data_IF_625264606614
#
_entry.id   IF_625264606614
#
_cell.length_a   1.000
_cell.length_b   1.000
_cell.length_c   1.000
_cell.angle_alpha   90.00
_cell.angle_beta   90.00
_cell.angle_gamma   90.00
#
_symmetry.space_group_name_H-M   'P 1'
#
loop_
_entity.id
_entity.type
_entity.pdbx_description
1 polymer ?
#
# COMPACT_ATOMS: atom_id res chain seq x y z
N UNK A 1 2.31 -12.40 31.99
CA UNK A 1 1.72 -13.14 30.49
C UNK A 1 3.52 -12.47 29.71
N UNK A 2 4.18 -12.77 29.36
CA UNK A 2 5.57 -12.23 28.29
C UNK A 2 5.34 -11.41 27.16
N UNK A 3 5.20 -10.62 26.99
CA UNK A 3 4.92 -9.98 25.43
C UNK A 3 5.28 -10.44 24.67
N UNK A 4 4.73 -10.24 23.51
CA UNK A 4 5.50 -11.36 22.16
C UNK A 4 6.10 -10.30 21.09
N UNK A 5 6.70 -10.26 19.90
CA UNK A 5 6.79 -9.31 18.55
C UNK A 5 5.50 -8.94 18.20
N UNK A 6 4.76 -9.94 17.78
CA UNK A 6 3.38 -9.80 17.74
C UNK A 6 2.52 -8.58 18.37
N UNK A 7 2.92 -9.03 19.55
CA UNK A 7 2.32 -7.93 21.00
C UNK A 7 2.55 -6.23 20.43
N UNK A 8 3.84 -6.45 20.30
CA UNK A 8 4.25 -5.15 20.16
C UNK A 8 3.90 -4.30 18.80
N UNK A 9 3.45 -5.19 17.36
CA UNK A 9 3.57 -4.72 16.52
C UNK A 9 1.81 -4.35 16.34
N UNK A 10 1.48 -5.35 17.12
CA UNK A 10 -0.34 -4.87 16.99
C UNK A 10 -0.35 -3.88 17.84
N UNK A 11 0.24 -3.45 18.82
CA UNK A 11 -0.15 -2.44 19.21
C UNK A 11 0.77 -1.07 18.53
N UNK A 12 1.79 -1.09 17.82
CA UNK A 12 1.62 -0.03 16.52
C UNK A 12 0.95 0.24 15.81
N UNK A 13 0.44 -0.83 15.26
CA UNK A 13 -0.48 -0.69 14.62
C UNK A 13 -1.85 -0.24 14.99
N UNK A 14 -2.47 -0.69 16.66
CA UNK A 14 -3.30 0.58 16.80
C UNK A 14 -3.24 1.87 17.06
N UNK A 15 -1.92 1.87 17.82
CA UNK A 15 -1.72 3.59 17.57
C UNK A 15 -1.46 4.74 16.62
N UNK A 16 -1.09 3.76 15.50
CA UNK A 16 -1.30 4.48 13.61
C UNK A 16 -2.57 4.65 13.29
N UNK A 17 -3.58 3.58 13.55
CA UNK A 17 -5.14 3.99 13.64
C UNK A 17 -6.03 4.70 14.38
N UNK A 18 -5.65 4.94 15.49
CA UNK A 18 -5.93 6.20 16.51
C UNK A 18 -5.52 7.33 16.03
N UNK A 19 -3.95 7.49 15.84
CA UNK A 19 -3.67 8.43 15.90
C UNK A 19 -2.24 9.09 15.02
N UNK A 20 -2.29 8.28 13.76
CA UNK A 20 -1.71 8.37 12.50
C UNK A 20 -0.16 8.47 13.17
N UNK A 21 0.75 8.00 11.95
CA UNK A 21 1.95 7.37 11.64
C UNK A 21 3.07 8.58 12.99
N UNK A 22 2.87 9.94 13.18
CA UNK A 22 4.26 10.53 13.80
C UNK A 22 3.53 10.01 15.34
N UNK A 23 1.96 9.49 15.87
CA UNK A 23 2.61 8.87 16.92
C UNK A 23 2.80 7.60 16.66
N UNK A 24 3.57 6.85 16.32
CA UNK A 24 3.63 5.72 16.51
C UNK A 24 5.10 5.74 16.95
N UNK A 25 5.88 5.64 18.16
CA UNK A 25 6.84 5.68 18.47
C UNK A 25 6.93 4.12 19.75
N UNK A 26 8.18 3.79 20.23
CA UNK A 26 8.69 2.93 20.62
C UNK A 26 8.57 3.13 22.45
N UNK A 27 8.18 4.53 22.75
CA UNK A 27 7.85 4.66 24.08
C UNK A 27 5.99 4.77 24.31
N UNK A 28 5.28 5.42 23.35
CA UNK A 28 4.12 5.39 22.93
C UNK A 28 3.94 3.95 22.83
N UNK A 29 4.40 2.46 22.62
CA UNK A 29 3.84 1.55 22.46
C UNK A 29 4.58 0.79 23.87
N UNK A 30 5.71 0.59 24.59
CA UNK A 30 6.16 0.57 26.02
C UNK A 30 4.62 1.12 26.96
N UNK A 31 4.07 2.22 27.01
CA UNK A 31 3.51 2.84 27.37
C UNK A 31 1.92 2.36 27.33
N UNK A 32 1.07 1.90 26.01
CA UNK A 32 0.04 1.24 26.00
C UNK A 32 0.57 -0.14 26.34
N UNK A 33 1.39 -1.12 25.95
CA UNK A 33 2.01 -2.12 27.11
C UNK A 33 1.82 -2.56 28.33
N UNK A 34 2.11 -1.48 29.01
CA UNK A 34 2.56 -1.56 30.15
C UNK A 34 4.08 -2.08 30.37
N UNK A 35 4.67 -1.99 29.59
CA UNK A 35 6.09 -2.47 29.58
C UNK A 35 7.19 -1.31 29.90
N UNK A 36 8.43 -1.71 30.37
CA UNK A 36 9.67 -1.03 30.11
C UNK A 36 9.86 -0.97 28.49
N UNK A 37 10.74 0.20 28.21
CA UNK A 37 11.28 0.50 26.66
C UNK A 37 12.24 -0.18 26.12
N UNK A 38 13.14 -0.99 27.28
CA UNK A 38 13.78 -2.50 26.57
C UNK A 38 13.70 -3.41 26.29
N UNK A 39 12.09 -3.45 27.23
CA UNK A 39 11.37 -4.76 26.41
C UNK A 39 10.80 -4.77 24.83
N UNK A 40 9.83 -3.59 24.52
CA UNK A 40 9.68 -3.38 23.33
C UNK A 40 11.19 -3.37 22.09
N UNK A 41 12.22 -2.64 22.43
CA UNK A 41 13.27 -3.04 21.82
C UNK A 41 14.08 -4.14 21.52
N UNK A 42 13.76 -4.69 22.79
CA UNK A 42 14.52 -6.50 23.13
C UNK A 42 13.91 -6.99 21.49
N UNK A 43 11.90 -6.76 21.59
CA UNK A 43 11.45 -7.75 20.42
C UNK A 43 11.82 -7.16 18.82
N UNK A 44 11.79 -5.64 18.94
CA UNK A 44 12.16 -4.75 17.26
C UNK A 44 13.61 -4.29 17.04
N UNK A 45 14.69 -4.44 18.24
CA UNK A 45 15.73 -3.98 17.96
C UNK A 45 16.06 -2.53 17.49
N UNK A 46 15.28 -1.88 16.68
CA UNK A 46 14.97 -0.33 16.17
C UNK A 46 13.41 -0.07 15.53
N UNK A 47 13.59 1.36 15.64
CA UNK A 47 12.26 1.87 15.03
C UNK A 47 11.76 1.40 13.65
N UNK A 48 12.84 1.60 12.61
CA UNK A 48 12.98 1.19 11.60
C UNK A 48 12.63 -0.40 11.10
N UNK A 49 12.94 -1.14 12.43
CA UNK A 49 12.96 -2.98 12.02
C UNK A 49 11.35 -2.78 12.55
N UNK A 50 10.55 -1.88 13.58
CA UNK A 50 8.91 -1.88 13.76
C UNK A 50 8.69 -1.53 12.57
N UNK A 51 9.02 -0.49 11.61
CA UNK A 51 8.09 -0.30 10.84
C UNK A 51 8.12 -1.35 9.39
N UNK A 52 9.61 -1.70 9.62
CA UNK A 52 9.42 -3.25 8.16
C UNK A 52 8.61 -4.23 8.93
N UNK A 53 8.22 -4.35 10.59
CA UNK A 53 7.49 -5.55 10.67
C UNK A 53 6.22 -4.64 10.37
N UNK A 54 5.70 -3.55 11.00
CA UNK A 54 4.36 -2.77 10.43
C UNK A 54 3.86 -3.09 9.25
N UNK A 55 4.89 -2.63 8.01
CA UNK A 55 4.23 -2.83 6.73
C UNK A 55 4.25 -4.60 6.49
N UNK A 56 5.32 -5.25 6.87
CA UNK A 56 4.80 -7.11 6.62
C UNK A 56 3.23 -7.26 7.35
N UNK A 57 3.08 -6.26 8.32
CA UNK A 57 1.99 -6.73 8.80
C UNK A 57 0.22 -6.65 8.12
N UNK A 58 0.56 -5.08 7.27
CA UNK A 58 -0.78 -4.69 6.96
C UNK A 58 -0.28 -5.67 5.83
N UNK A 59 0.82 -6.05 5.12
CA UNK A 59 0.85 -6.55 3.50
C UNK A 59 0.32 -7.75 3.87
N UNK A 60 0.42 -8.66 4.69
CA UNK A 60 -0.20 -10.01 5.30
C UNK A 60 -2.03 -10.25 5.08
N UNK A 61 -1.94 -9.05 5.38
CA UNK A 61 -3.54 -9.15 5.05
C UNK A 61 -4.07 -9.00 3.33
N UNK A 62 -3.61 -9.05 2.83
CA UNK A 62 -3.14 -9.33 1.18
C UNK A 62 -3.44 -10.82 1.18
N UNK A 63 -4.63 -11.61 1.28
CA UNK A 63 -5.08 -12.35 0.59
C UNK A 63 -4.93 -13.26 -0.32
N UNK A 64 -3.88 -14.56 -0.76
CA UNK A 64 -3.85 -15.07 -1.56
C UNK A 64 -4.25 -16.19 -2.64
N UNK A 65 -5.61 -16.73 -1.68
CA UNK A 65 -6.69 -17.64 -1.38
C UNK A 65 -6.98 -16.82 -2.98
N UNK A 66 -8.50 -18.08 -3.72
CA UNK A 66 -9.05 -17.98 -4.49
C UNK A 66 -8.83 -16.59 -5.66
N UNK A 67 -7.66 -16.88 -6.00
CA UNK A 67 -7.54 -16.04 -7.04
C UNK A 67 -7.59 -15.98 -8.41
N UNK A 68 -8.28 -15.38 -9.05
CA UNK A 68 -8.52 -15.61 -10.78
C UNK A 68 -7.49 -16.93 -11.03
N UNK A 69 -7.65 -17.38 -12.42
CA UNK A 69 -6.75 -18.05 -12.94
C UNK A 69 -5.99 -17.28 -14.32
N UNK A 70 -7.15 -16.13 -14.98
CA UNK A 70 -5.99 -15.64 -15.91
C UNK A 70 -4.79 -14.46 -15.58
N UNK A 71 -3.78 -14.60 -15.53
CA UNK A 71 -2.63 -13.82 -15.32
C UNK A 71 -3.16 -12.40 -14.60
N UNK A 72 -3.78 -11.69 -15.79
CA UNK A 72 -3.68 -10.58 -15.61
C UNK A 72 -4.93 -9.89 -14.15
N UNK A 73 -6.02 -10.99 -14.34
CA UNK A 73 -7.03 -10.76 -13.81
C UNK A 73 -6.74 -11.05 -11.85
N UNK A 74 -5.40 -11.94 -11.91
CA UNK A 74 -4.76 -12.30 -10.62
C UNK A 74 -3.80 -10.95 -10.35
N UNK A 75 -3.27 -10.48 -11.54
CA UNK A 75 -2.58 -9.52 -10.82
C UNK A 75 -3.33 -8.12 -10.74
N UNK A 76 -4.31 -7.78 -11.42
CA UNK A 76 -5.27 -6.64 -10.64
C UNK A 76 -6.33 -6.92 -9.79
N UNK A 77 -6.56 -8.36 -9.37
CA UNK A 77 -6.95 -8.75 -7.77
C UNK A 77 -6.28 -8.43 -6.95
N UNK A 78 -5.15 -8.96 -6.94
CA UNK A 78 -3.82 -8.77 -6.38
C UNK A 78 -3.55 -7.26 -6.08
N UNK A 79 -4.16 -6.18 -6.67
CA UNK A 79 -3.29 -5.22 -6.82
C UNK A 79 -4.47 -4.24 -5.70
N UNK A 80 -5.94 -5.04 -6.09
CA UNK A 80 -7.05 -4.56 -5.37
C UNK A 80 -6.53 -5.04 -3.64
N UNK A 81 -6.55 -5.84 -4.10
CA UNK A 81 -6.54 -6.33 -2.19
C UNK A 81 -5.76 -5.73 -1.09
N UNK A 82 -4.43 -5.71 -2.27
CA UNK A 82 -3.39 -4.57 -1.67
C UNK A 82 -3.69 -2.95 -1.48
N UNK A 83 -4.17 -2.78 -1.83
CA UNK A 83 -4.91 -0.99 -1.67
C UNK A 83 -5.76 -1.18 -0.66
N UNK A 84 -6.65 -2.13 -0.65
CA UNK A 84 -7.84 -2.70 0.38
C UNK A 84 -7.04 -2.49 1.62
N UNK A 85 -5.64 -3.56 1.93
CA UNK A 85 -5.09 -3.34 3.47
C UNK A 85 -4.44 -2.29 3.70
N UNK A 86 -3.88 -1.27 2.81
CA UNK A 86 -3.26 -0.28 2.64
C UNK A 86 -4.29 0.91 3.49
N UNK A 87 -5.78 0.98 2.77
CA UNK A 87 -6.94 1.67 3.90
C UNK A 87 -7.50 1.06 4.53
N UNK A 88 -7.16 -0.58 5.04
CA UNK A 88 -7.17 -0.63 6.27
C UNK A 88 -6.74 0.18 7.53
N UNK A 89 -5.70 0.57 7.14
CA UNK A 89 -4.50 1.52 8.25
C UNK A 89 -4.55 2.87 8.29
N UNK A 90 -4.75 3.46 9.32
CA UNK A 90 -4.88 5.02 8.71
C UNK A 90 -3.09 5.08 8.54
N UNK A 91 -2.95 5.83 7.54
CA UNK A 91 -1.73 6.25 7.23
C UNK A 91 -0.86 5.22 6.30
N UNK A 92 -1.72 3.95 6.11
CA UNK A 92 -1.23 2.60 5.92
C UNK A 92 -0.09 2.46 4.64
N UNK A 93 -0.12 3.42 3.78
CA UNK A 93 0.10 3.27 2.70
C UNK A 93 1.38 4.10 2.97
N UNK A 94 1.47 5.13 3.89
CA UNK A 94 2.68 5.76 4.65
C UNK A 94 3.74 4.98 5.02
N UNK A 95 3.15 4.25 5.65
CA UNK A 95 3.53 3.06 6.65
C UNK A 95 4.44 1.83 5.23
N UNK A 96 4.03 1.44 4.59
CA UNK A 96 4.64 0.79 3.65
C UNK A 96 5.63 1.99 2.82
N UNK A 97 5.59 2.76 2.11
CA UNK A 97 6.07 3.24 1.04
C UNK A 97 7.41 3.48 2.15
N UNK A 98 7.30 3.66 3.13
CA UNK A 98 9.01 3.82 3.86
C UNK A 98 9.85 3.06 3.89
N UNK A 99 9.55 1.76 3.51
CA UNK A 99 9.86 0.73 4.13
C UNK A 99 11.05 -0.12 2.71
N UNK A 100 11.75 -0.84 3.07
CA UNK A 100 12.36 -1.65 1.86
C UNK A 100 12.15 -3.32 2.82
N UNK A 101 10.69 -3.87 3.18
CA UNK A 101 11.00 -4.83 3.93
C UNK A 101 11.17 -5.99 3.29
N UNK A 102 12.01 -6.94 3.18
CA UNK A 102 12.00 -8.55 2.82
C UNK A 102 11.44 -9.45 3.89
N UNK A 103 10.27 -8.83 4.06
CA UNK A 103 9.52 -9.95 5.22
C UNK A 103 8.52 -10.86 4.58
N UNK A 104 8.20 -12.12 4.79
CA UNK A 104 7.57 -12.74 4.32
C UNK A 104 6.36 -12.67 4.03
N UNK A 105 5.30 -11.99 4.57
CA UNK A 105 3.98 -11.32 3.63
C UNK A 105 4.55 -10.48 2.76
N UNK A 106 5.22 -9.62 2.29
CA UNK A 106 5.75 -8.51 1.54
C UNK A 106 6.29 -9.59 0.55
N UNK A 107 7.62 -10.29 0.82
CA UNK A 107 7.76 -11.40 -0.18
C UNK A 107 6.90 -12.55 -1.00
N UNK A 108 5.98 -13.07 -0.41
CA UNK A 108 4.65 -13.69 -0.71
C UNK A 108 3.95 -13.09 -2.06
N UNK A 109 3.33 -11.55 -1.54
CA UNK A 109 2.82 -11.05 -2.32
C UNK A 109 3.50 -10.42 -3.47
N UNK A 110 4.71 -10.36 -3.53
CA UNK A 110 5.72 -10.21 -4.49
C UNK A 110 5.99 -10.93 -5.77
N UNK A 111 6.13 -12.16 -5.25
CA UNK A 111 6.44 -13.38 -5.62
C UNK A 111 5.17 -13.84 -6.78
N UNK A 112 3.68 -13.83 -5.62
CA UNK A 112 2.56 -14.03 -6.55
C UNK A 112 1.98 -13.26 -7.04
N UNK A 113 2.71 -11.70 -7.65
CA UNK A 113 2.59 -10.95 -8.33
C UNK A 113 3.46 -10.94 -9.74
N UNK A 114 5.05 -11.81 -9.65
CA UNK A 114 5.70 -11.71 -10.46
C UNK A 114 5.34 -12.85 -11.01
N UNK A 115 4.83 -14.01 -10.24
CA UNK A 115 4.95 -15.09 -11.17
C UNK A 115 3.68 -15.32 -12.11
N UNK A 116 2.34 -14.86 -11.80
CA UNK A 116 1.54 -14.23 -12.69
C UNK A 116 2.18 -13.66 -14.19
N UNK A 117 3.12 -12.51 -13.53
CA UNK A 117 3.45 -11.71 -14.79
C UNK A 117 3.85 -12.23 -15.61
N UNK A 118 4.42 -13.74 -15.34
CA UNK A 118 5.96 -14.27 -16.24
C UNK A 118 4.73 -15.62 -16.77
N UNK A 119 3.66 -16.06 -15.65
CA UNK A 119 2.69 -16.99 -16.64
C UNK A 119 2.00 -16.18 -17.91
N UNK A 120 2.29 -14.97 -17.86
CA UNK A 120 1.63 -13.98 -19.03
C UNK A 120 2.44 -13.92 -20.25
N UNK A 121 3.76 -14.88 -20.08
CA UNK A 121 4.63 -14.03 -21.23
C UNK A 121 5.63 -13.17 -20.67
N UNK A 122 5.57 -12.62 -19.59
CA UNK A 122 6.60 -10.86 -19.78
C UNK A 122 7.92 -11.44 -19.94
N UNK A 123 8.59 -10.88 -19.88
CA UNK A 123 10.35 -10.66 -20.30
C UNK A 123 10.51 -11.04 -18.51
N UNK A 124 11.50 -11.58 -17.68
CA UNK A 124 11.90 -11.17 -16.68
C UNK A 124 12.25 -9.46 -15.99
N UNK A 125 12.61 -9.24 -16.90
CA UNK A 125 12.62 -7.59 -16.83
C UNK A 125 11.93 -7.05 -16.92
N UNK A 126 10.66 -7.20 -17.77
CA UNK A 126 9.09 -6.29 -17.92
C UNK A 126 8.22 -7.24 -16.62
N UNK A 127 8.41 -7.99 -16.14
CA UNK A 127 7.79 -8.65 -15.05
C UNK A 127 7.71 -7.99 -13.66
N UNK A 128 10.05 -7.97 -13.69
CA UNK A 128 9.90 -7.36 -12.05
C UNK A 128 9.26 -5.49 -12.29
N UNK A 129 9.84 -4.48 -13.68
CA UNK A 129 9.28 -3.65 -13.34
C UNK A 129 7.48 -3.25 -13.99
N UNK A 130 6.62 -3.88 -14.07
CA UNK A 130 5.49 -4.18 -13.88
C UNK A 130 4.92 -4.13 -12.46
N UNK A 131 5.27 -5.02 -11.51
CA UNK A 131 5.48 -5.07 -10.11
C UNK A 131 5.87 -3.82 -9.47
N UNK A 132 6.84 -3.36 -10.11
CA UNK A 132 7.45 -1.71 -9.15
C UNK A 132 6.04 -1.02 -9.76
N UNK A 133 5.96 -0.77 -10.72
CA UNK A 133 5.18 0.11 -11.13
C UNK A 133 3.34 0.22 -10.81
N UNK A 134 3.01 -1.13 -10.49
CA UNK A 134 1.92 -1.26 -9.71
C UNK A 134 1.68 -1.09 -8.81
N UNK A 135 3.31 -1.40 -7.99
CA UNK A 135 3.41 -0.98 -6.29
C UNK A 135 3.44 0.48 -6.31
N UNK A 136 3.93 1.69 -6.56
CA UNK A 136 3.58 2.83 -6.82
C UNK A 136 2.88 3.20 -7.15
N UNK A 137 2.04 2.88 -8.12
CA UNK A 137 0.70 3.59 -8.45
C UNK A 137 0.08 3.35 -7.45
N UNK A 138 -0.45 2.11 -6.68
CA UNK A 138 -1.25 1.95 -5.67
C UNK A 138 -0.59 2.74 -4.43
N UNK A 139 0.51 2.71 -3.47
CA UNK A 139 1.02 3.41 -2.93
C UNK A 139 0.62 4.92 -3.19
N UNK A 140 1.50 5.39 -4.17
CA UNK A 140 1.09 7.18 -4.03
C UNK A 140 -0.61 7.54 -4.42
N UNK A 141 -1.46 6.63 -5.29
CA UNK A 141 -2.66 6.73 -5.24
C UNK A 141 -3.15 6.36 -3.54
N UNK A 142 -3.21 5.85 -3.17
CA UNK A 142 -3.51 5.08 -2.07
C UNK A 142 -3.32 6.12 -0.69
N UNK A 143 -1.61 6.82 -0.92
CA UNK A 143 -1.41 8.11 0.26
C UNK A 143 -2.04 9.40 -0.06
N UNK A 144 -2.24 9.93 -1.12
CA UNK A 144 -2.99 10.70 -1.68
C UNK A 144 -4.84 10.57 -0.89
N UNK A 145 -5.03 9.36 -1.14
CA UNK A 145 -7.02 9.43 -0.72
C UNK A 145 -6.75 9.25 1.12
N UNK A 146 -5.77 8.70 1.17
CA UNK A 146 -5.82 8.96 2.84
C UNK A 146 -4.99 10.68 3.32
N UNK A 147 -4.34 11.13 2.75
CA UNK A 147 -4.39 13.07 2.90
C UNK A 147 -5.51 14.03 2.51
N UNK A 148 -6.66 13.08 1.82
CA UNK A 148 -7.88 13.97 1.49
C UNK A 148 -8.40 14.84 2.86
N UNK A 149 -8.99 13.88 3.54
CA UNK A 149 -9.15 15.01 4.97
C UNK A 149 -8.40 15.98 5.32
N UNK A 150 -7.54 16.21 4.86
CA UNK A 150 -6.32 17.77 4.92
C UNK A 150 -5.93 18.60 3.91
N UNK A 151 -7.00 17.94 2.57
CA UNK A 151 -6.38 18.68 1.21
C UNK A 151 -7.83 17.94 0.38
N UNK A 152 -8.66 19.19 0.32
CA UNK A 152 -9.38 19.63 -0.79
C UNK A 152 -8.87 20.35 -2.02
N UNK A 153 -9.34 19.67 -3.84
CA UNK A 153 -9.09 20.68 -4.62
C UNK A 153 -10.14 21.28 -4.83
N UNK A 154 -11.60 21.57 -4.03
CA UNK A 154 -12.63 22.62 -3.63
C UNK A 154 -11.74 23.95 -3.92
N UNK A 155 -11.90 24.74 -4.63
CA UNK A 155 -11.14 26.00 -4.92
C UNK A 155 -10.34 26.23 -5.61
N UNK A 156 -9.65 24.84 -6.02
CA UNK A 156 -8.47 25.24 -7.25
C UNK A 156 -8.48 26.13 -8.37
N UNK A 157 -7.53 27.20 -9.08
CA UNK A 157 -7.60 27.87 -9.51
C UNK A 157 -6.90 27.95 -10.47
N UNK A 158 -6.56 27.20 -11.79
CA UNK A 158 -6.06 26.88 -12.75
C UNK A 158 -5.41 28.12 -13.77
N UNK A 159 -5.97 29.13 -13.35
CA UNK A 159 -5.71 30.43 -14.33
C UNK A 159 -6.27 30.20 -15.63
N UNK A 160 -4.95 31.25 -16.66
CA UNK A 160 -5.07 30.66 -18.30
C UNK A 160 -4.39 30.10 -18.60
N UNK A 161 -4.82 28.50 -18.33
CA UNK A 161 -4.12 27.27 -18.81
C UNK A 161 -4.98 26.56 -19.48
N UNK A 162 -5.43 26.68 -20.66
CA UNK A 162 -6.32 25.98 -21.50
C UNK A 162 -6.47 24.82 -21.34
N UNK A 163 -5.91 24.04 -21.31
CA UNK A 163 -5.74 22.84 -20.97
C UNK A 163 -6.18 21.70 -20.15
N UNK A 164 -5.88 22.50 -19.15
CA UNK A 164 -6.29 22.06 -17.43
C UNK A 164 -7.76 22.58 -17.32
N UNK A 165 -8.01 24.12 -17.85
CA UNK A 165 -9.60 24.27 -17.75
C UNK A 165 -10.40 23.28 -18.25
N UNK A 166 -9.77 22.84 -19.41
CA UNK A 166 -11.26 21.33 -20.25
C UNK A 166 -11.59 20.45 -19.45
N UNK A 167 -10.33 19.86 -18.54
CA UNK A 167 -10.56 18.91 -17.79
C UNK A 167 -10.64 18.90 -16.36
N UNK A 168 -10.76 20.51 -15.59
CA UNK A 168 -10.60 20.26 -14.18
C UNK A 168 -12.07 20.00 -13.55
N UNK A 169 -13.27 19.81 -13.94
CA UNK A 169 -13.93 19.07 -13.23
C UNK A 169 -13.81 18.07 -12.72
N UNK A 170 -13.11 17.30 -14.39
CA UNK A 170 -12.59 15.65 -13.81
C UNK A 170 -11.06 15.54 -12.78
N UNK A 171 -10.65 16.78 -13.15
CA UNK A 171 -9.48 16.59 -12.11
C UNK A 171 -9.83 16.75 -10.58
N UNK A 172 -11.29 17.55 -10.19
CA UNK A 172 -11.48 18.15 -8.94
C UNK A 172 -12.46 17.19 -7.92
N UNK A 173 -12.89 16.06 -9.08
CA UNK A 173 -13.97 14.52 -8.74
C UNK A 173 -12.22 13.92 -7.89
N UNK A 174 -13.30 13.70 -6.67
CA UNK A 174 -12.90 12.43 -5.93
C UNK A 174 -13.36 11.27 -5.66
N UNK A 175 -12.78 10.68 -7.08
CA UNK A 175 -13.15 9.34 -7.48
C UNK A 175 -11.86 8.21 -7.46
N UNK A 176 -11.60 8.45 -6.21
CA UNK A 176 -10.27 7.53 -6.07
C UNK A 176 -10.49 5.55 -6.59
N UNK A 177 -11.37 5.35 -6.48
CA UNK A 177 -11.69 4.14 -7.14
C UNK A 177 -11.90 4.07 -8.61
N UNK A 178 -12.17 4.85 -9.34
CA UNK A 178 -12.37 5.02 -10.53
C UNK A 178 -10.70 5.20 -10.98
N UNK A 179 -9.90 6.23 -10.59
CA UNK A 179 -8.88 6.59 -10.92
C UNK A 179 -7.57 5.46 -10.57
N UNK A 180 -8.42 4.39 -9.16
CA UNK A 180 -7.26 3.12 -9.51
C UNK A 180 -7.34 2.40 -10.54
N UNK A 181 -9.13 2.18 -10.79
CA UNK A 181 -9.09 1.33 -11.44
C UNK A 181 -8.91 1.44 -12.99
N UNK A 182 -8.69 3.04 -13.75
CA UNK A 182 -8.28 3.34 -15.08
C UNK A 182 -6.52 2.96 -14.81
N UNK A 183 -5.90 3.37 -14.03
CA UNK A 183 -4.49 4.03 -14.29
C UNK A 183 -3.82 1.93 -14.18
N UNK A 184 -4.69 1.40 -13.28
CA UNK A 184 -4.50 -0.28 -13.08
C UNK A 184 -4.59 -1.03 -14.47
N UNK A 185 -5.69 -0.55 -15.18
CA UNK A 185 -5.99 -0.75 -16.58
C UNK A 185 -5.15 -0.48 -17.77
N UNK A 186 -4.53 0.47 -17.57
CA UNK A 186 -3.22 1.12 -17.92
C UNK A 186 -1.98 0.28 -17.69
N UNK A 187 -1.63 -0.13 -16.85
CA UNK A 187 -0.78 -0.57 -16.50
C UNK A 187 -0.35 -2.44 -16.37
N UNK A 188 -1.73 -2.85 -16.30
CA UNK A 188 -2.58 -4.38 -16.66
C UNK A 188 -3.52 -4.78 -17.75
N UNK A 189 -3.56 -4.35 -19.10
CA UNK A 189 -4.11 -4.00 -19.88
C UNK A 189 -5.09 -5.74 -20.01
N UNK A 190 -6.48 -5.34 -19.61
CA UNK A 190 -7.31 -6.84 -19.77
C UNK A 190 -6.95 -7.30 -21.44
N UNK A 191 -7.27 -8.58 -21.19
CA UNK A 191 -7.50 -9.95 -22.17
C UNK A 191 -8.19 -9.57 -23.29
N UNK A 192 -7.84 -8.47 -24.94
CA UNK A 192 -8.32 -8.12 -25.37
C UNK A 192 -7.47 -7.39 -26.12
N UNK A 193 -6.97 -6.94 -26.01
CA UNK A 193 -6.05 -5.98 -27.34
C UNK A 193 -4.08 -6.53 -27.45
N UNK A 194 -4.39 -7.44 -28.64
CA UNK A 194 -3.42 -7.75 -29.23
C UNK A 194 -3.60 -6.49 -29.94
N UNK A 195 -2.36 -5.67 -29.85
CA UNK A 195 -1.88 -4.78 -30.95
C UNK A 195 -2.01 -5.66 -32.17
N UNK A 196 -2.61 -5.27 -33.30
CA UNK A 196 -2.37 -5.29 -34.61
C UNK A 196 -0.62 -5.24 -34.98
#
# INVERSE_FOLDING_TARGET
>A
MTKSQADVVRTALEILDERGVGAVSLRAIAQRLDVRMNTVLWHVKTKARLEELMADAIVAEVSLTGLPDDWRERVVEIARRYRGALLAHRDGAVVVAGTYAAEPATLDVAEAVVAALLEGGLSERDAAWTLWDVVYFVLGLTQEEQALPGRSADGLVVGERPALRRVLPVLTEESFDERFEFGLAKLVPPSGHRRP
#
